data_IF_157728459112
#
_entry.id   IF_157728459112
#
_cell.length_a   1.000
_cell.length_b   1.000
_cell.length_c   1.000
_cell.angle_alpha   90.00
_cell.angle_beta   90.00
_cell.angle_gamma   90.00
#
_symmetry.space_group_name_H-M   'P 1'
#
loop_
_entity.id
_entity.type
_entity.pdbx_description
1 polymer ?
#
# COMPACT_ATOMS: atom_id res chain seq x y z
N UNK A 1 -11.03 -37.06 15.05
CA UNK A 1 -11.08 -36.13 14.28
C UNK A 1 -12.00 -34.99 14.28
N UNK A 2 -12.49 -33.90 15.72
CA UNK A 2 -12.99 -32.42 15.72
C UNK A 2 -12.99 -31.82 14.75
N UNK A 3 -13.08 -31.51 13.76
CA UNK A 3 -13.21 -30.30 13.24
C UNK A 3 -13.99 -29.42 13.76
N UNK A 4 -13.33 -28.00 13.78
CA UNK A 4 -13.78 -27.39 14.87
C UNK A 4 -14.30 -26.36 13.25
N UNK A 5 -15.51 -26.67 13.21
CA UNK A 5 -16.35 -25.38 12.50
C UNK A 5 -16.06 -24.23 12.97
N UNK A 6 -15.16 -23.42 12.58
CA UNK A 6 -14.70 -21.62 12.94
C UNK A 6 -16.01 -21.41 12.35
N UNK A 7 -16.74 -20.70 13.71
CA UNK A 7 -17.54 -20.29 13.84
C UNK A 7 -17.80 -18.75 12.71
N UNK A 8 -16.19 -18.50 12.50
CA UNK A 8 -16.16 -16.85 11.52
C UNK A 8 -15.64 -17.15 10.21
N UNK A 9 -16.03 -16.40 9.41
CA UNK A 9 -14.86 -16.36 7.81
C UNK A 9 -13.85 -14.95 8.41
N UNK A 10 -13.43 -14.93 7.45
CA UNK A 10 -12.58 -13.81 7.16
C UNK A 10 -12.06 -13.38 5.89
N UNK A 11 -12.21 -12.19 5.65
CA UNK A 11 -12.07 -11.38 4.20
C UNK A 11 -10.97 -10.41 4.30
N UNK A 12 -10.00 -10.73 3.69
CA UNK A 12 -8.66 -9.71 3.49
C UNK A 12 -8.77 -9.13 2.21
N UNK A 13 -8.49 -7.94 2.05
CA UNK A 13 -8.43 -7.27 0.62
C UNK A 13 -6.71 -6.48 1.03
N UNK A 14 -6.20 -6.28 0.22
CA UNK A 14 -4.15 -5.94 -0.07
C UNK A 14 -4.26 -4.94 -1.01
N UNK A 15 -3.76 -3.35 -0.53
CA UNK A 15 -2.91 -2.29 -1.21
C UNK A 15 -1.51 -2.17 -1.17
N UNK A 16 -1.32 -2.89 -2.65
CA UNK A 16 0.33 -3.06 -2.81
C UNK A 16 0.76 -1.70 -3.13
N UNK A 17 1.44 -1.04 -2.68
CA UNK A 17 2.55 0.08 -3.66
C UNK A 17 3.69 -0.51 -3.93
N UNK A 18 4.20 -0.69 -5.29
CA UNK A 18 5.13 -1.24 -6.05
C UNK A 18 5.70 0.16 -6.89
N UNK A 19 7.17 0.47 -6.38
CA UNK A 19 7.83 1.54 -6.69
C UNK A 19 8.55 1.29 -7.93
N UNK A 20 8.51 2.35 -8.66
CA UNK A 20 8.77 1.93 -10.06
C UNK A 20 10.19 2.04 -10.29
N UNK A 21 11.37 1.30 -11.05
CA UNK A 21 12.73 1.26 -10.47
C UNK A 21 12.86 2.26 -12.74
N UNK A 22 12.37 3.42 -12.87
CA UNK A 22 12.41 4.09 -13.71
C UNK A 22 14.07 5.17 -13.37
N UNK A 23 14.16 5.58 -14.51
CA UNK A 23 15.19 6.31 -14.30
C UNK A 23 15.51 7.85 -14.15
N UNK A 24 14.34 8.24 -14.10
CA UNK A 24 13.36 9.60 -13.68
C UNK A 24 12.36 9.05 -12.87
N UNK A 25 11.77 10.35 -11.66
CA UNK A 25 10.85 10.36 -11.48
C UNK A 25 9.47 10.74 -12.37
N UNK A 26 8.18 10.70 -12.11
CA UNK A 26 7.18 10.77 -12.74
C UNK A 26 6.81 11.67 -13.34
N UNK A 27 6.83 12.83 -12.56
CA UNK A 27 6.85 14.22 -13.59
C UNK A 27 8.19 15.49 -13.75
N UNK A 28 9.16 14.58 -13.16
CA UNK A 28 10.17 15.68 -13.56
C UNK A 28 11.60 14.80 -14.01
N UNK A 29 12.55 15.29 -14.17
CA UNK A 29 13.93 14.60 -14.77
C UNK A 29 14.57 14.29 -13.39
N UNK A 30 14.57 14.47 -12.85
CA UNK A 30 15.82 14.28 -11.23
C UNK A 30 15.27 12.68 -11.12
N UNK A 31 16.78 12.13 -10.48
CA UNK A 31 16.99 10.76 -10.89
C UNK A 31 16.51 10.06 -9.31
N UNK A 32 16.08 8.81 -9.24
CA UNK A 32 15.35 7.88 -8.60
C UNK A 32 15.87 7.24 -7.75
N UNK A 33 17.30 7.27 -7.42
CA UNK A 33 18.58 6.34 -7.27
C UNK A 33 18.60 6.17 -5.32
N UNK A 34 18.34 5.21 -4.98
CA UNK A 34 18.44 4.59 -3.51
C UNK A 34 19.75 5.51 -2.61
N UNK A 35 19.55 5.63 -1.71
CA UNK A 35 20.58 5.61 -0.74
C UNK A 35 21.79 6.79 -1.17
N UNK A 36 21.19 7.84 -1.88
CA UNK A 36 22.21 9.43 -1.95
C UNK A 36 22.05 10.60 -0.90
N UNK A 37 22.86 11.46 -0.77
CA UNK A 37 22.96 12.28 -0.01
C UNK A 37 21.36 12.97 0.15
N UNK A 38 20.98 13.38 1.54
CA UNK A 38 19.51 14.16 1.58
C UNK A 38 19.66 15.29 0.85
N UNK A 39 18.11 15.42 0.63
CA UNK A 39 17.57 16.47 -0.66
C UNK A 39 18.79 16.59 -1.78
N UNK A 40 19.54 15.67 -2.24
CA UNK A 40 20.26 15.82 -3.56
C UNK A 40 19.66 15.54 -4.82
N UNK A 41 18.39 14.75 -5.05
CA UNK A 41 17.96 14.50 -6.17
C UNK A 41 16.70 14.84 -5.82
N UNK A 42 16.36 16.75 -6.04
CA UNK A 42 15.44 17.17 -6.08
C UNK A 42 15.63 18.02 -6.98
N UNK A 43 14.40 18.61 -7.54
CA UNK A 43 14.16 20.06 -8.52
C UNK A 43 12.87 20.93 -8.00
N UNK A 44 12.66 22.28 -8.22
CA UNK A 44 11.80 22.96 -8.19
C UNK A 44 10.04 22.34 -8.80
N UNK A 45 9.93 21.09 -9.58
CA UNK A 45 8.86 20.53 -9.54
C UNK A 45 8.35 19.69 -8.59
N UNK A 46 9.41 18.76 -7.93
CA UNK A 46 9.03 17.22 -7.14
C UNK A 46 9.29 18.39 -5.34
N UNK A 47 9.81 19.56 -5.37
CA UNK A 47 9.57 20.19 -4.33
C UNK A 47 8.44 21.21 -4.06
N UNK A 48 8.06 20.96 -5.15
CA UNK A 48 6.81 22.65 -5.26
C UNK A 48 6.55 24.10 -5.50
N UNK A 49 7.58 24.08 -5.68
CA UNK A 49 8.32 25.64 -5.48
C UNK A 49 7.09 26.61 -6.64
N UNK A 50 7.14 27.55 -6.03
CA UNK A 50 5.77 28.27 -6.97
C UNK A 50 5.95 28.50 -8.53
N UNK A 51 5.35 28.30 -9.31
CA UNK A 51 5.19 28.30 -10.75
C UNK A 51 5.36 27.46 -11.90
N UNK A 52 5.81 25.76 -10.80
CA UNK A 52 5.85 24.89 -11.54
C UNK A 52 4.89 24.06 -12.01
N UNK A 53 4.97 22.76 -13.18
CA UNK A 53 4.35 22.11 -13.76
C UNK A 53 4.84 20.90 -13.97
N UNK A 54 3.56 19.90 -13.61
CA UNK A 54 4.15 18.37 -13.82
C UNK A 54 4.39 17.80 -15.82
N UNK A 55 5.44 17.17 -15.96
CA UNK A 55 5.85 16.46 -17.24
C UNK A 55 5.31 15.02 -16.72
N UNK A 56 4.66 14.52 -16.93
CA UNK A 56 4.14 12.66 -17.19
C UNK A 56 5.43 12.29 -17.75
N UNK A 57 5.70 11.03 -16.94
CA UNK A 57 6.84 10.15 -17.23
C UNK A 57 6.19 9.25 -18.36
N UNK A 58 6.89 9.14 -19.87
CA UNK A 58 6.19 7.97 -21.17
C UNK A 58 6.54 6.37 -20.05
N UNK A 59 8.06 6.03 -19.39
CA UNK A 59 8.12 4.69 -18.98
C UNK A 59 6.95 4.49 -18.26
N UNK A 60 6.91 5.50 -17.13
CA UNK A 60 5.78 5.23 -15.94
C UNK A 60 4.21 4.35 -16.37
N UNK A 61 4.10 5.36 -17.76
CA UNK A 61 2.75 4.61 -18.11
C UNK A 61 3.04 3.17 -19.24
N UNK A 62 4.12 3.11 -19.71
CA UNK A 62 4.00 1.71 -20.31
C UNK A 62 4.23 0.52 -19.33
N UNK A 63 4.76 1.09 -18.30
CA UNK A 63 4.95 0.26 -17.24
C UNK A 63 3.87 -0.41 -16.25
N UNK A 64 3.13 0.95 -16.29
CA UNK A 64 1.34 0.91 -15.98
C UNK A 64 0.90 -0.21 -16.75
N UNK A 65 0.88 -0.22 -17.95
CA UNK A 65 -0.20 -1.42 -18.85
C UNK A 65 1.11 -2.44 -19.15
N UNK A 66 2.19 -2.46 -18.87
CA UNK A 66 2.40 -3.45 -19.16
C UNK A 66 1.96 -4.99 -17.65
N UNK A 67 2.34 -4.04 -16.23
CA UNK A 67 1.52 -4.78 -15.46
C UNK A 67 0.08 -4.63 -15.14
N UNK A 68 -0.67 -4.21 -15.44
CA UNK A 68 -1.98 -4.10 -15.62
C UNK A 68 -2.21 -5.67 -17.08
N UNK A 69 -1.59 -5.51 -18.08
CA UNK A 69 -1.57 -6.96 -19.16
C UNK A 69 -1.14 -8.06 -17.92
N UNK A 70 0.01 -8.02 -17.43
CA UNK A 70 0.56 -9.38 -17.06
C UNK A 70 -0.46 -9.93 -15.79
N UNK A 71 -1.04 -8.64 -15.25
CA UNK A 71 -2.19 -9.16 -14.10
C UNK A 71 -3.61 -8.93 -14.84
N UNK A 72 -3.88 -9.49 -15.60
CA UNK A 72 -4.72 -9.92 -16.76
C UNK A 72 -5.76 -8.61 -16.45
N UNK A 73 -5.38 -7.62 -16.20
CA UNK A 73 -6.86 -6.04 -16.12
C UNK A 73 -7.00 -5.81 -17.56
N UNK A 74 -8.18 -4.97 -17.34
CA UNK A 74 -9.08 -4.36 -18.92
C UNK A 74 -7.92 -3.19 -18.45
N UNK A 75 -6.86 -2.48 -19.85
CA UNK A 75 -6.43 -1.22 -20.08
C UNK A 75 -7.53 -0.28 -20.59
N UNK A 76 -7.30 1.17 -19.62
CA UNK A 76 -8.19 1.88 -20.16
C UNK A 76 -7.98 3.04 -20.92
N UNK A 77 -8.67 2.73 -22.59
CA UNK A 77 -8.50 3.85 -23.45
C UNK A 77 -8.04 5.49 -22.87
N UNK A 78 -8.97 5.50 -21.94
CA UNK A 78 -8.87 6.94 -21.41
C UNK A 78 -8.30 6.54 -20.01
N UNK A 79 -7.68 7.32 -19.23
CA UNK A 79 -7.38 7.55 -17.91
C UNK A 79 -7.08 9.10 -17.79
N UNK A 80 -7.07 9.68 -16.34
CA UNK A 80 -6.60 10.80 -15.85
C UNK A 80 -5.81 10.81 -14.29
N UNK A 81 -5.17 11.94 -14.23
CA UNK A 81 -4.39 11.95 -13.01
C UNK A 81 -5.38 13.08 -12.15
N UNK A 82 -5.39 12.81 -10.95
CA UNK A 82 -6.31 13.87 -10.09
C UNK A 82 -5.57 14.48 -8.66
N UNK A 83 -5.49 15.10 -7.85
CA UNK A 83 -5.29 15.53 -6.77
C UNK A 83 -5.38 15.28 -5.65
N UNK A 84 -5.19 14.45 -4.91
CA UNK A 84 -5.21 13.95 -3.62
C UNK A 84 -4.45 14.95 -2.45
N UNK A 85 -5.21 15.61 -1.86
CA UNK A 85 -5.28 16.75 -1.38
C UNK A 85 -4.68 16.50 0.26
N UNK A 86 -3.62 16.54 1.06
CA UNK A 86 -3.59 16.82 2.42
C UNK A 86 -2.50 17.76 2.61
N UNK A 87 -1.92 17.59 4.04
CA UNK A 87 -1.30 18.37 4.37
C UNK A 87 -0.20 17.52 5.48
N UNK A 88 0.89 17.09 4.87
CA UNK A 88 2.25 16.59 5.75
C UNK A 88 3.42 17.03 5.08
N UNK A 89 4.16 16.54 6.08
CA UNK A 89 5.89 17.83 5.86
C UNK A 89 6.61 16.60 4.98
N UNK A 90 6.17 15.78 4.59
CA UNK A 90 7.60 14.76 3.74
C UNK A 90 6.62 14.74 2.03
N UNK A 91 5.42 15.77 2.14
CA UNK A 91 4.70 16.08 0.91
C UNK A 91 5.05 17.15 0.58
N UNK A 92 5.90 18.00 0.03
CA UNK A 92 6.08 19.17 -0.20
C UNK A 92 4.77 20.46 -1.12
N UNK A 93 4.12 19.73 -2.00
CA UNK A 93 2.89 20.27 -2.80
C UNK A 93 1.76 20.13 -2.10
N UNK A 94 1.79 19.45 -0.73
CA UNK A 94 0.21 19.24 0.10
C UNK A 94 -0.73 18.57 -0.98
N UNK A 95 0.31 18.36 -2.19
CA UNK A 95 -1.47 17.41 -3.05
C UNK A 95 -0.50 16.13 -3.45
N UNK A 96 -0.67 14.96 -3.77
CA UNK A 96 -0.01 13.75 -4.35
C UNK A 96 -0.92 13.54 -5.40
N UNK A 97 -0.06 13.68 -6.59
CA UNK A 97 -0.78 13.56 -8.31
C UNK A 97 -1.14 12.34 -7.94
N UNK A 98 -2.16 11.61 -8.19
CA UNK A 98 -2.50 10.16 -8.15
C UNK A 98 -3.16 9.83 -9.32
N UNK A 99 -4.49 9.18 -9.17
CA UNK A 99 -5.66 8.79 -10.03
C UNK A 99 -6.56 8.34 -9.59
N UNK A 100 -8.12 9.04 -9.34
CA UNK A 100 -9.44 8.63 -8.78
C UNK A 100 -9.92 7.87 -9.38
N UNK A 101 -11.10 7.72 -9.66
CA UNK A 101 -12.07 7.26 -10.39
C UNK A 101 -11.76 6.98 -11.82
N UNK A 102 -10.81 7.00 -12.25
CA UNK A 102 -10.35 6.83 -13.83
C UNK A 102 -8.45 6.08 -13.73
N UNK A 103 -8.46 5.03 -13.43
CA UNK A 103 -7.51 4.50 -13.11
C UNK A 103 -7.03 3.77 -14.73
N UNK A 104 -5.91 3.92 -15.13
CA UNK A 104 -5.18 3.13 -16.68
C UNK A 104 -5.25 1.43 -16.22
N UNK A 105 -5.63 0.61 -15.07
CA UNK A 105 -5.92 -0.62 -15.21
C UNK A 105 -7.21 -0.59 -14.12
N UNK A 106 -8.36 -1.42 -14.92
CA UNK A 106 -9.44 -1.83 -13.63
C UNK A 106 -9.29 -3.77 -14.10
N UNK A 107 -10.08 -4.58 -12.97
CA UNK A 107 -10.62 -6.03 -13.36
C UNK A 107 -9.87 -6.98 -13.79
N UNK A 108 -8.24 -6.46 -13.37
CA UNK A 108 -7.68 -7.66 -13.07
C UNK A 108 -7.68 -9.05 -11.84
N UNK A 109 -7.04 -9.59 -11.96
CA UNK A 109 -6.75 -11.04 -11.37
C UNK A 109 -5.32 -11.77 -11.28
N UNK A 110 -5.30 -12.28 -10.09
CA UNK A 110 -4.07 -13.54 -9.96
C UNK A 110 -4.96 -14.86 -9.61
N UNK A 111 -4.13 -16.08 -9.98
CA UNK A 111 -4.61 -17.07 -9.55
C UNK A 111 -3.52 -17.56 -8.94
N UNK A 112 -3.93 -18.08 -7.50
CA UNK A 112 -3.49 -18.00 -6.50
C UNK A 112 -3.83 -19.90 -5.58
N UNK A 113 -3.03 -20.70 -5.47
CA UNK A 113 -3.15 -21.99 -5.32
C UNK A 113 -4.97 -22.79 -5.52
N UNK A 114 -4.53 -22.10 -7.09
CA UNK A 114 -6.35 -22.57 -8.11
C UNK A 114 -7.71 -21.84 -7.76
N UNK A 115 -7.49 -21.03 -6.51
CA UNK A 115 -7.97 -20.01 -6.51
C UNK A 115 -8.30 -18.69 -7.10
N UNK A 116 -9.01 -17.91 -8.05
CA UNK A 116 -8.97 -16.48 -7.89
C UNK A 116 -9.03 -15.27 -7.35
N UNK A 117 -7.89 -14.72 -7.26
CA UNK A 117 -7.98 -13.29 -6.74
C UNK A 117 -7.90 -12.51 -7.30
N UNK A 118 -8.97 -11.02 -7.20
CA UNK A 118 -9.42 -10.35 -8.10
C UNK A 118 -8.89 -9.05 -7.98
N UNK A 119 -8.12 -8.15 -8.69
CA UNK A 119 -7.81 -6.73 -8.54
C UNK A 119 -8.80 -6.06 -8.91
N UNK A 120 -9.15 -5.20 -8.42
CA UNK A 120 -10.19 -3.94 -8.41
C UNK A 120 -9.45 -2.94 -9.26
N UNK A 121 -7.90 -2.51 -9.30
CA UNK A 121 -7.84 -1.79 -9.93
C UNK A 121 -6.06 -1.26 -9.71
N UNK A 122 -5.46 -1.06 -10.81
CA UNK A 122 -4.07 -0.69 -10.46
C UNK A 122 -4.25 1.23 -10.69
N UNK A 123 -3.25 1.97 -10.40
CA UNK A 123 -3.05 3.12 -10.74
C UNK A 123 -1.44 3.82 -10.53
N UNK A 124 -1.85 4.80 -11.32
CA UNK A 124 -0.34 5.32 -10.85
C UNK A 124 -0.75 6.28 -10.35
N UNK A 125 0.33 7.00 -9.31
CA UNK A 125 1.16 7.78 -8.23
C UNK A 125 2.02 8.53 -8.12
N UNK A 126 2.60 9.42 -7.33
CA UNK A 126 3.86 10.07 -7.01
C UNK A 126 3.99 9.44 -5.43
N UNK A 127 5.47 9.14 -5.31
CA UNK A 127 5.42 9.15 -3.53
C UNK A 127 5.65 10.46 -2.96
N UNK A 128 5.44 10.20 -1.40
CA UNK A 128 5.76 11.30 -0.76
C UNK A 128 7.27 10.88 -0.21
N UNK A 129 7.75 12.20 0.31
CA UNK A 129 9.62 12.26 1.30
C UNK A 129 9.34 11.00 2.14
N UNK A 130 10.92 11.36 2.70
CA UNK A 130 10.87 10.83 3.70
C UNK A 130 10.96 11.39 5.30
N UNK A 131 10.21 10.89 6.51
CA UNK A 131 10.37 12.00 7.31
C UNK A 131 11.92 11.04 8.61
N UNK A 132 12.33 11.25 8.38
CA UNK A 132 13.29 11.20 10.32
C UNK A 132 13.11 11.74 11.20
N UNK A 133 12.57 11.24 11.98
CA UNK A 133 12.82 11.94 13.62
C UNK A 133 13.35 11.36 14.18
N UNK A 134 13.83 12.52 14.88
CA UNK A 134 15.01 12.40 15.80
C UNK A 134 14.62 13.04 17.26
N UNK A 135 15.25 12.67 17.91
CA UNK A 135 15.53 13.06 19.67
C UNK A 135 14.61 11.81 20.16
N UNK A 136 14.76 10.77 20.09
CA UNK A 136 14.12 9.29 20.41
C UNK A 136 14.14 8.26 19.78
N UNK A 137 13.81 6.88 20.24
CA UNK A 137 13.81 5.79 19.45
C UNK A 137 12.76 5.76 18.57
N UNK A 138 11.68 6.62 18.38
CA UNK A 138 11.05 6.17 17.14
C UNK A 138 9.76 7.73 17.24
N UNK A 139 8.52 7.59 16.86
CA UNK A 139 8.15 9.11 16.55
C UNK A 139 7.66 9.98 18.08
N UNK A 140 7.60 9.00 19.10
CA UNK A 140 6.80 9.29 20.61
C UNK A 140 7.95 9.76 20.90
N UNK A 141 8.18 11.12 21.37
CA UNK A 141 9.08 11.78 22.40
C UNK A 141 10.25 12.51 21.27
N UNK A 142 10.05 12.54 20.33
CA UNK A 142 11.19 13.33 19.12
C UNK A 142 10.25 14.57 19.31
N UNK A 143 11.74 15.21 19.22
CA UNK A 143 11.18 16.58 19.60
C UNK A 143 11.27 17.50 18.18
N UNK A 144 11.68 17.00 16.86
CA UNK A 144 12.11 16.88 15.41
C UNK A 144 12.03 16.24 14.91
N UNK A 145 11.95 16.64 13.67
CA UNK A 145 12.01 15.59 12.02
C UNK A 145 12.57 16.39 11.41
N UNK A 146 13.52 15.60 10.40
CA UNK A 146 14.34 15.82 9.49
C UNK A 146 13.92 15.38 7.88
N UNK A 147 13.22 16.45 6.89
CA UNK A 147 12.69 15.52 5.71
C UNK A 147 13.60 15.71 4.94
N UNK A 148 13.48 14.59 4.06
CA UNK A 148 14.27 14.42 2.73
C UNK A 148 13.19 13.90 1.69
N UNK A 149 13.28 14.91 1.11
CA UNK A 149 12.50 14.63 -0.38
C UNK A 149 13.20 14.14 -1.52
N UNK A 150 14.34 13.34 -1.32
CA UNK A 150 15.05 12.79 -2.36
C UNK A 150 13.76 11.92 -3.09
N UNK A 151 12.72 10.85 -1.85
CA UNK A 151 11.93 10.24 -2.67
C UNK A 151 10.84 11.08 -3.31
N UNK A 152 10.11 11.94 -2.66
CA UNK A 152 9.45 12.88 -3.21
C UNK A 152 9.11 13.23 -4.76
N UNK A 153 7.98 12.25 -5.64
CA UNK A 153 8.18 12.17 -7.26
C UNK A 153 8.68 10.73 -7.83
N UNK A 154 8.86 9.76 -7.00
CA UNK A 154 9.05 8.66 -7.40
C UNK A 154 8.50 8.07 -7.79
N UNK A 155 8.08 7.00 -8.65
CA UNK A 155 6.61 6.56 -9.46
C UNK A 155 6.16 5.42 -9.06
N UNK A 156 5.09 5.46 -8.42
CA UNK A 156 4.23 4.24 -7.45
C UNK A 156 3.27 3.59 -8.59
N UNK A 157 3.18 2.36 -8.73
CA UNK A 157 1.94 1.79 -8.77
C UNK A 157 1.26 1.05 -7.61
N UNK A 158 0.10 2.38 -7.47
CA UNK A 158 -0.86 1.22 -6.04
C UNK A 158 -1.69 0.41 -6.93
N UNK A 159 -1.61 -0.60 -6.49
CA UNK A 159 -2.45 -2.06 -6.79
C UNK A 159 -3.29 -2.72 -5.72
N UNK A 160 -4.67 -2.61 -5.91
CA UNK A 160 -5.57 -2.73 -4.80
C UNK A 160 -6.09 -3.94 -5.22
N UNK A 161 -6.61 -4.78 -4.60
CA UNK A 161 -6.74 -6.22 -4.31
C UNK A 161 -8.71 -6.12 -4.17
N UNK A 162 -9.63 -6.78 -4.98
CA UNK A 162 -10.90 -7.12 -4.01
C UNK A 162 -10.76 -7.88 -3.18
N UNK A 163 -11.31 -7.88 -1.72
CA UNK A 163 -11.78 -8.92 -0.46
C UNK A 163 -11.76 -10.27 -1.07
N UNK A 164 -11.21 -10.83 -1.70
CA UNK A 164 -11.34 -11.73 -1.94
C UNK A 164 -10.51 -12.86 -1.56
N UNK A 165 -9.57 -12.40 -0.45
CA UNK A 165 -8.57 -13.32 0.40
C UNK A 165 -9.19 -13.58 1.53
N UNK A 166 -9.00 -14.72 1.88
CA UNK A 166 -9.69 -15.64 2.68
C UNK A 166 -8.84 -16.44 4.21
N UNK A 167 -7.70 -16.07 3.90
CA UNK A 167 -6.73 -16.50 4.74
C UNK A 167 -5.29 -15.67 5.01
N UNK A 168 -4.61 -15.79 6.28
CA UNK A 168 -2.98 -15.26 5.85
C UNK A 168 -1.92 -15.94 5.48
N UNK A 169 -2.33 -16.56 4.56
CA UNK A 169 -1.27 -17.35 4.43
C UNK A 169 -1.81 -17.13 2.41
N UNK A 170 -3.03 -17.38 2.08
CA UNK A 170 -3.11 -16.74 0.88
C UNK A 170 -2.67 -15.13 0.69
N UNK A 171 -3.18 -14.42 1.84
CA UNK A 171 -2.42 -13.02 1.04
C UNK A 171 -0.79 -13.08 1.29
N UNK A 172 0.08 -14.04 2.03
CA UNK A 172 1.34 -14.10 2.01
C UNK A 172 1.56 -14.66 0.16
N UNK A 173 0.65 -15.85 0.07
CA UNK A 173 1.15 -16.48 -1.65
C UNK A 173 0.72 -15.34 -2.46
N UNK A 174 -0.64 -14.36 -2.47
CA UNK A 174 -0.48 -13.39 -3.13
C UNK A 174 0.62 -12.67 -3.47
N UNK A 175 1.05 -12.18 -2.12
CA UNK A 175 2.00 -11.02 -2.02
C UNK A 175 3.40 -11.54 -2.51
N UNK A 176 3.94 -12.76 -2.61
CA UNK A 176 5.22 -13.39 -3.45
C UNK A 176 4.80 -13.98 -4.34
N UNK A 177 3.56 -14.14 -5.06
CA UNK A 177 3.06 -13.95 -6.96
C UNK A 177 3.17 -12.70 -7.17
N UNK A 178 2.59 -11.66 -6.80
CA UNK A 178 2.66 -10.14 -7.45
C UNK A 178 4.32 -9.90 -7.23
N UNK A 179 4.95 -9.72 -6.46
CA UNK A 179 6.70 -10.15 -6.29
C UNK A 179 7.12 -10.32 -7.44
N UNK A 180 6.60 -11.83 -7.58
CA UNK A 180 7.60 -12.46 -8.80
C UNK A 180 7.14 -12.05 -10.13
N UNK A 181 5.81 -11.49 -10.29
CA UNK A 181 5.51 -11.03 -11.69
C UNK A 181 6.63 -9.19 -11.65
N UNK A 182 6.04 -8.92 -10.69
CA UNK A 182 6.95 -7.42 -11.20
C UNK A 182 8.44 -7.34 -11.42
N UNK A 183 8.85 -8.01 -10.50
CA UNK A 183 10.32 -8.66 -10.81
C UNK A 183 10.83 -9.25 -12.20
N UNK A 184 10.01 -10.07 -12.28
CA UNK A 184 9.73 -10.35 -13.77
C UNK A 184 9.36 -9.70 -14.71
N UNK A 185 8.96 -8.55 -14.90
CA UNK A 185 8.81 -7.60 -15.77
C UNK A 185 9.59 -6.55 -15.82
N UNK A 186 10.73 -6.79 -14.83
CA UNK A 186 11.45 -5.97 -14.26
C UNK A 186 11.06 -4.38 -14.14
N UNK A 187 10.23 -4.30 -13.69
CA UNK A 187 9.25 -2.70 -12.98
C UNK A 187 9.34 -2.62 -11.69
N UNK A 188 9.72 -3.11 -11.04
CA UNK A 188 9.98 -3.24 -9.54
C UNK A 188 11.35 -4.10 -8.91
N UNK A 189 11.86 -3.88 -7.89
CA UNK A 189 12.71 -4.60 -7.16
C UNK A 189 12.04 -5.58 -6.48
N UNK A 190 10.68 -5.57 -5.78
CA UNK A 190 9.80 -5.67 -4.93
C UNK A 190 10.70 -6.25 -3.45
N UNK A 191 11.60 -5.38 -3.41
CA UNK A 191 12.31 -5.32 -1.26
C UNK A 191 11.23 -4.68 -0.61
N UNK A 192 11.07 -5.44 0.47
CA UNK A 192 9.99 -5.20 1.23
C UNK A 192 10.68 -3.69 2.43
N UNK A 193 12.07 -4.66 2.38
CA UNK A 193 12.73 -4.06 3.73
C UNK A 193 13.34 -2.56 3.23
N UNK A 194 13.79 -2.17 1.79
CA UNK A 194 13.82 -1.46 1.53
C UNK A 194 12.51 -0.22 0.84
N UNK A 195 11.25 -0.76 1.19
CA UNK A 195 10.44 -0.33 1.02
C UNK A 195 9.84 0.38 -0.77
N UNK A 196 10.36 -0.60 -1.28
CA UNK A 196 10.29 -0.82 -3.32
C UNK A 196 8.92 -1.27 -3.04
N UNK A 197 8.89 -2.21 -2.25
CA UNK A 197 7.04 -2.93 -2.32
C UNK A 197 6.44 -2.86 -0.81
N UNK A 198 5.18 -1.82 -0.86
CA UNK A 198 4.54 -2.12 0.46
C UNK A 198 3.34 -2.28 0.25
N UNK A 199 2.71 -3.14 1.35
CA UNK A 199 1.34 -3.13 1.80
C UNK A 199 0.70 -3.26 2.59
N UNK A 200 -0.44 -2.34 2.79
CA UNK A 200 -1.12 -2.30 3.29
C UNK A 200 -2.81 -3.23 3.44
N UNK A 201 -2.87 -3.78 4.26
CA UNK A 201 -3.58 -5.06 4.46
C UNK A 201 -4.85 -4.62 5.53
N UNK A 202 -6.37 -4.53 4.78
CA UNK A 202 -7.55 -4.84 5.20
C UNK A 202 -8.26 -5.94 5.17
N UNK A 203 -8.93 -5.99 6.79
CA UNK A 203 -9.19 -7.46 7.18
C UNK A 203 -10.64 -7.23 7.58
N UNK A 204 -11.15 -7.75 8.08
CA UNK A 204 -12.68 -8.20 8.66
C UNK A 204 -12.85 -9.72 8.78
N UNK A 205 -13.77 -9.84 10.02
CA UNK A 205 -14.25 -11.29 10.25
C UNK A 205 -15.69 -11.08 10.09
N UNK A 206 -16.87 -12.21 9.75
CA UNK A 206 -18.18 -12.17 9.40
C UNK A 206 -18.71 -13.85 9.87
N UNK A 207 -19.48 -13.86 10.40
CA UNK A 207 -19.96 -15.49 10.93
C UNK A 207 -20.33 -15.75 9.27
N UNK A 208 -19.95 -17.41 9.62
CA UNK A 208 -20.02 -18.13 8.53
C UNK A 208 -21.45 -18.13 7.71
N UNK A 209 -21.39 -17.65 6.23
CA UNK A 209 -22.54 -17.43 5.72
C UNK A 209 -23.31 -16.28 5.28
N UNK A 210 -22.78 -15.12 6.33
CA UNK A 210 -23.09 -14.09 6.06
C UNK A 210 -22.47 -13.64 4.66
N UNK A 211 -23.39 -12.81 3.71
CA UNK A 211 -23.34 -11.60 2.95
C UNK A 211 -22.44 -10.75 2.98
N UNK A 212 -23.00 -10.11 4.18
CA UNK A 212 -22.60 -8.69 4.51
C UNK A 212 -21.16 -8.81 4.60
N UNK A 213 -20.03 -7.67 4.51
CA UNK A 213 -18.74 -7.88 5.16
C UNK A 213 -19.10 -6.86 6.42
N UNK A 214 -17.92 -7.87 7.03
CA UNK A 214 -17.85 -6.93 8.83
C UNK A 214 -16.87 -5.41 8.52
N UNK A 215 -17.39 -4.93 9.71
CA UNK A 215 -16.39 -3.61 9.71
C UNK A 215 -14.78 -4.34 9.92
N UNK A 216 -14.50 -3.23 9.03
CA UNK A 216 -13.00 -2.86 8.77
C UNK A 216 -11.80 -2.82 9.22
N UNK A 217 -10.86 -3.36 9.60
CA UNK A 217 -9.68 -2.58 10.00
C UNK A 217 -8.73 -2.58 9.09
N UNK A 218 -7.70 -1.77 9.19
CA UNK A 218 -6.48 -1.30 8.35
C UNK A 218 -5.07 -1.51 9.03
N UNK A 219 -4.08 -2.62 8.47
CA UNK A 219 -3.06 -2.77 9.61
C UNK A 219 -2.19 -2.34 8.54
N UNK A 220 -1.27 -1.37 9.29
CA UNK A 220 0.07 -0.40 8.41
C UNK A 220 1.05 -1.36 8.85
N UNK A 221 2.32 -0.71 8.21
CA UNK A 221 3.77 -0.97 8.83
C UNK A 221 4.35 -2.48 8.67
N UNK A 222 4.12 -3.28 7.81
CA UNK A 222 4.05 -4.59 7.43
C UNK A 222 5.26 -5.08 6.09
N UNK A 223 6.80 -4.89 6.89
CA UNK A 223 7.85 -4.73 6.09
C UNK A 223 8.31 -6.45 5.64
N UNK A 224 7.58 -7.24 5.70
CA UNK A 224 8.15 -8.30 5.26
C UNK A 224 6.69 -9.26 5.10
N UNK A 225 7.00 -10.41 4.37
CA UNK A 225 5.75 -11.59 4.00
C UNK A 225 5.50 -12.51 5.07
N UNK A 226 6.23 -12.60 5.96
CA UNK A 226 6.11 -12.53 7.53
C UNK A 226 5.35 -12.39 8.40
N UNK A 227 5.57 -10.91 8.40
CA UNK A 227 5.21 -9.75 9.16
C UNK A 227 3.77 -9.73 8.71
N UNK A 228 3.38 -9.74 7.16
CA UNK A 228 1.83 -9.34 6.90
C UNK A 228 1.47 -10.56 7.45
N UNK A 229 2.04 -12.08 7.26
CA UNK A 229 0.73 -13.29 7.84
C UNK A 229 0.75 -13.03 8.98
N UNK A 230 1.45 -13.06 10.04
CA UNK A 230 1.32 -12.97 11.62
C UNK A 230 0.36 -12.11 11.69
N UNK A 231 0.66 -10.28 10.95
CA UNK A 231 -0.30 -9.78 11.62
C UNK A 231 -2.08 -9.73 11.21
N UNK A 232 -1.68 -10.50 10.20
CA UNK A 232 -3.72 -10.84 10.02
C UNK A 232 -3.76 -12.11 10.60
N UNK A 233 -2.98 -12.91 10.82
CA UNK A 233 -3.24 -13.99 12.18
C UNK A 233 -3.80 -13.43 13.56
N UNK A 234 -3.02 -12.88 14.18
CA UNK A 234 -3.09 -11.73 15.20
C UNK A 234 -4.47 -10.94 15.15
N UNK A 235 -4.59 -10.22 14.29
CA UNK A 235 -5.73 -9.14 13.87
C UNK A 235 -6.88 -10.09 13.59
N UNK A 236 -6.92 -10.93 13.11
CA UNK A 236 -8.33 -12.18 12.95
C UNK A 236 -8.18 -12.98 14.04
N UNK A 237 -7.69 -13.44 15.32
CA UNK A 237 -8.26 -13.51 16.57
C UNK A 237 -8.67 -12.59 17.65
N UNK A 238 -7.72 -11.21 17.02
CA UNK A 238 -8.46 -10.49 18.08
C UNK A 238 -9.76 -9.95 17.75
N UNK A 239 -10.18 -9.90 16.57
CA UNK A 239 -11.49 -9.32 15.85
C UNK A 239 -12.48 -10.71 16.23
N UNK A 240 -12.37 -11.85 16.88
CA UNK A 240 -13.13 -12.91 16.97
C UNK A 240 -13.67 -12.38 18.17
N UNK A 241 -12.49 -12.18 19.38
CA UNK A 241 -12.18 -12.21 20.42
C UNK A 241 -13.12 -11.31 20.71
N UNK A 242 -12.95 -10.09 19.83
CA UNK A 242 -13.82 -8.89 20.64
C UNK A 242 -15.43 -9.57 20.20
N UNK A 243 -15.31 -9.87 19.06
CA UNK A 243 -16.94 -9.91 18.92
C UNK A 243 -17.77 -11.50 19.83
N UNK A 244 -17.13 -12.32 20.08
CA UNK A 244 -17.11 -13.68 20.97
C UNK A 244 -18.24 -12.77 22.01
N UNK A 245 -17.18 -12.04 22.94
CA UNK A 245 -17.25 -11.13 23.92
C UNK A 245 -18.19 -10.55 23.97
N UNK A 246 -19.38 -10.10 22.53
CA UNK A 246 -20.46 -8.80 22.74
C UNK A 246 -19.75 -7.64 22.07
N UNK A 247 -18.25 -7.45 22.21
CA UNK A 247 -17.60 -5.89 21.85
C UNK A 247 -18.27 -6.09 19.98
N UNK A 248 -18.04 -4.94 20.00
CA UNK A 248 -18.47 -4.39 18.63
C UNK A 248 -16.14 -3.81 18.09
N UNK A 249 -15.80 -4.29 16.82
CA UNK A 249 -15.22 -4.28 16.05
C UNK A 249 -15.49 -2.16 15.64
N UNK A 250 -14.88 -1.08 16.05
CA UNK A 250 -14.37 0.12 15.34
C UNK A 250 -13.69 -0.16 13.97
N UNK A 251 -13.80 0.63 12.98
CA UNK A 251 -13.24 1.03 11.97
C UNK A 251 -12.00 1.97 12.42
N UNK A 252 -10.74 1.35 12.64
CA UNK A 252 -9.81 1.81 12.34
C UNK A 252 -8.43 1.58 11.97
N UNK A 253 -7.24 2.45 11.66
CA UNK A 253 -6.15 2.07 11.53
C UNK A 253 -4.97 1.47 12.69
N UNK A 254 -4.59 0.48 12.46
CA UNK A 254 -3.58 0.08 13.45
C UNK A 254 -2.16 -0.63 12.74
N UNK A 255 -1.23 -0.24 13.54
CA UNK A 255 0.00 -0.37 13.16
C UNK A 255 0.55 -1.52 13.53
N UNK A 256 1.15 -3.11 13.43
CA UNK A 256 1.70 -4.48 13.56
C UNK A 256 3.27 -3.84 14.19
N UNK A 257 3.47 -4.14 15.37
CA UNK A 257 4.60 -4.48 16.27
C UNK A 257 5.36 -5.67 16.09
N UNK A 258 6.28 -6.15 15.25
CA UNK A 258 7.02 -7.10 15.13
C UNK A 258 7.53 -7.59 16.14
N UNK A 259 8.00 -6.87 16.84
CA UNK A 259 8.70 -7.27 18.41
C UNK A 259 8.01 -7.85 19.57
N UNK A 260 6.59 -7.23 19.94
CA UNK A 260 5.47 -7.48 20.73
C UNK A 260 4.64 -8.60 19.51
N UNK A 261 4.72 -8.79 18.52
CA UNK A 261 3.85 -9.51 17.56
C UNK A 261 2.01 -8.85 18.32
N UNK A 262 1.77 -8.07 18.04
CA UNK A 262 0.68 -7.30 18.23
C UNK A 262 0.38 -5.95 16.96
N UNK A 263 -0.81 -6.03 16.84
CA UNK A 263 -1.63 -4.92 16.22
C UNK A 263 -1.78 -3.94 17.28
N UNK A 264 -1.40 -2.20 17.00
CA UNK A 264 -1.82 -1.37 18.31
C UNK A 264 -2.23 -0.29 17.61
N UNK A 265 -4.14 0.37 17.98
CA UNK A 265 -4.28 1.58 17.51
C UNK A 265 -3.26 2.29 17.61
N UNK A 266 -3.58 3.16 15.99
CA UNK A 266 -3.13 4.90 16.26
C UNK A 266 -3.98 5.46 17.11
N UNK A 267 -3.73 6.23 17.90
CA UNK A 267 -4.58 7.25 18.44
C UNK A 267 -5.17 7.83 17.46
N UNK A 268 -6.55 8.61 18.22
CA UNK A 268 -7.79 8.78 17.09
C UNK A 268 -6.87 10.42 16.91
N UNK A 269 -6.57 11.15 16.09
CA UNK A 269 -6.25 12.04 15.91
C UNK A 269 -5.70 12.02 14.28
N UNK A 270 -5.78 11.64 13.50
CA UNK A 270 -5.28 11.29 11.62
C UNK A 270 -6.80 10.66 10.97
N UNK A 271 -8.08 11.11 11.37
CA UNK A 271 -9.11 11.17 10.45
C UNK A 271 -8.69 11.27 8.94
N UNK A 272 -8.53 10.29 8.47
CA UNK A 272 -8.65 10.46 6.73
C UNK A 272 -9.76 11.39 6.05
N UNK A 273 -9.36 12.38 5.70
CA UNK A 273 -10.24 13.88 5.08
C UNK A 273 -10.14 13.21 4.09
#
# INVERSE_FOLDING_TARGET
MTTTQTKYETVIGLEVHAQLRTKSKIFCNCATEFGQEHNSQICPVCTGTPGVLPVLNRQVVDWAILTGLALNCEIAKYSKFDRKHYFYPDLPKNIQVSQFDMPICKNGYLDINGKRIRINRIHMEEDAGKLVHAGSAGIEGSSYSLVDYNRTGVPLLEIVSEPDISSPEEAKAYMEELRNIVRYLGVCDGNLEEGSLRCDANVSVRPVGQKELGTKVEIKNMNSFRALQRALEYEIERQIEEVENGGKIIQETRLWNDERGVTMSMRSKEESH
#
